data_IF_988105807772
#
_entry.id   IF_988105807772
#
_cell.length_a   1.000
_cell.length_b   1.000
_cell.length_c   1.000
_cell.angle_alpha   90.00
_cell.angle_beta   90.00
_cell.angle_gamma   90.00
#
_symmetry.space_group_name_H-M   'P 1'
#
loop_
_entity.id
_entity.type
_entity.pdbx_description
1 polymer ?
#
# COMPACT_ATOMS: atom_id res chain seq x y z
N UNK A 1 32.34 25.02 -19.46
CA UNK A 1 31.40 25.38 -19.28
C UNK A 1 30.63 24.56 -17.86
N UNK A 2 29.98 24.48 -17.06
CA UNK A 2 29.56 23.76 -16.05
C UNK A 2 28.21 23.09 -17.19
N UNK A 3 27.76 21.79 -16.91
CA UNK A 3 27.04 21.24 -16.90
C UNK A 3 25.28 21.38 -15.87
N UNK A 4 24.19 21.50 -16.38
CA UNK A 4 23.23 22.11 -15.58
C UNK A 4 23.08 20.44 -14.58
N UNK A 5 22.49 21.51 -13.60
CA UNK A 5 22.07 20.06 -11.83
C UNK A 5 21.06 19.43 -12.76
N UNK A 6 21.35 17.54 -12.78
CA UNK A 6 20.32 16.71 -13.76
C UNK A 6 19.12 16.79 -13.00
N UNK A 7 18.19 16.61 -13.60
CA UNK A 7 17.09 16.16 -13.21
C UNK A 7 16.23 14.70 -12.70
N UNK A 8 16.64 14.79 -11.68
CA UNK A 8 15.71 13.34 -11.17
C UNK A 8 14.64 13.11 -10.24
N UNK A 9 13.75 12.50 -11.17
CA UNK A 9 12.12 12.44 -10.97
C UNK A 9 12.04 11.24 -9.94
N UNK A 10 10.58 11.52 -9.65
CA UNK A 10 10.52 10.57 -8.26
C UNK A 10 11.37 10.78 -7.25
N UNK A 11 11.37 9.51 -6.26
CA UNK A 11 12.23 9.68 -5.08
C UNK A 11 13.32 9.89 -4.63
N UNK A 12 13.80 9.88 -6.11
CA UNK A 12 15.56 9.79 -6.21
C UNK A 12 15.54 11.84 -5.80
N UNK A 13 14.66 12.34 -6.60
CA UNK A 13 14.62 14.10 -6.04
C UNK A 13 14.78 14.13 -4.90
N UNK A 14 14.31 13.12 -3.42
CA UNK A 14 14.36 13.57 -2.39
C UNK A 14 15.34 13.17 -1.79
N UNK A 15 16.67 12.79 -2.79
CA UNK A 15 18.05 12.59 -1.72
C UNK A 15 18.77 13.66 -1.25
N UNK A 16 18.54 14.90 -2.52
CA UNK A 16 18.95 16.50 -1.98
C UNK A 16 18.11 16.75 -0.52
N UNK A 17 17.06 15.97 0.11
CA UNK A 17 16.32 16.55 1.26
C UNK A 17 16.79 15.58 2.37
N UNK A 18 17.79 14.61 1.86
CA UNK A 18 18.19 14.29 3.51
C UNK A 18 18.71 14.91 4.39
N UNK A 19 18.85 15.24 5.83
CA UNK A 19 19.12 15.74 6.83
C UNK A 19 18.09 16.64 7.33
N UNK A 20 17.32 17.72 6.19
CA UNK A 20 16.40 18.48 5.94
C UNK A 20 15.03 18.46 6.82
N UNK A 21 14.66 19.41 7.82
CA UNK A 21 13.05 19.46 7.75
C UNK A 21 12.15 19.33 7.11
N UNK A 22 11.39 18.20 6.63
CA UNK A 22 10.52 18.57 5.90
C UNK A 22 8.88 18.34 6.46
N UNK A 23 8.27 19.16 5.61
CA UNK A 23 6.70 19.24 6.22
C UNK A 23 6.02 17.93 5.00
N UNK A 24 5.28 16.93 5.22
CA UNK A 24 4.67 15.89 4.61
C UNK A 24 3.23 16.13 4.44
N UNK A 25 2.45 16.34 3.74
CA UNK A 25 0.53 16.61 3.19
C UNK A 25 0.46 15.10 3.12
N UNK A 26 -0.38 14.10 3.58
CA UNK A 26 -0.72 13.06 4.05
C UNK A 26 -1.86 13.35 2.67
N UNK A 27 -2.34 11.91 2.06
CA UNK A 27 -3.80 12.23 1.52
C UNK A 27 -4.86 12.45 2.06
N UNK A 28 -4.90 12.41 3.46
CA UNK A 28 -6.01 12.58 4.39
C UNK A 28 -6.16 14.10 4.95
N UNK A 29 -4.83 15.21 4.04
CA UNK A 29 -5.18 16.04 4.43
C UNK A 29 -4.37 16.40 6.07
N UNK A 30 -3.68 15.76 7.16
CA UNK A 30 -2.85 15.82 7.86
C UNK A 30 -1.59 15.88 7.14
N UNK A 31 -0.98 16.70 8.32
CA UNK A 31 0.87 17.20 8.29
C UNK A 31 1.26 16.42 8.83
N UNK A 32 2.81 16.44 8.50
CA UNK A 32 4.10 15.63 8.97
C UNK A 32 5.11 16.40 9.46
N UNK A 33 5.67 16.62 10.49
CA UNK A 33 6.76 17.86 10.63
C UNK A 33 7.78 17.28 10.82
N UNK A 34 9.25 16.85 10.26
CA UNK A 34 10.23 16.05 10.93
C UNK A 34 11.41 16.06 10.03
N UNK A 35 12.48 15.31 10.35
CA UNK A 35 13.68 15.51 9.73
C UNK A 35 13.66 14.38 8.55
N UNK A 36 13.99 14.31 7.59
CA UNK A 36 14.50 13.39 6.63
C UNK A 36 15.62 11.95 7.14
N UNK A 37 15.82 11.42 7.38
CA UNK A 37 16.87 10.30 7.83
C UNK A 37 17.40 9.57 6.87
N UNK A 38 16.23 8.56 6.12
CA UNK A 38 16.54 7.74 5.77
C UNK A 38 15.68 7.82 4.27
N UNK A 39 16.15 7.22 3.01
CA UNK A 39 15.55 7.26 1.84
C UNK A 39 15.58 5.18 1.18
N UNK A 40 14.40 4.74 1.47
CA UNK A 40 14.64 3.31 0.77
C UNK A 40 13.44 3.14 -0.38
N UNK A 41 14.31 2.50 -1.55
CA UNK A 41 13.40 2.05 -2.40
C UNK A 41 12.99 0.07 -1.85
N UNK A 42 11.70 0.49 -2.27
CA UNK A 42 10.60 -0.53 -1.98
C UNK A 42 10.91 -1.54 -3.29
N UNK A 43 10.92 -3.36 -3.56
CA UNK A 43 10.81 -3.29 -5.37
C UNK A 43 9.72 -3.72 -5.18
N UNK A 44 8.70 -3.57 -6.51
CA UNK A 44 7.41 -3.94 -6.91
C UNK A 44 7.16 -5.61 -6.73
N UNK A 45 8.30 -6.72 -6.58
CA UNK A 45 7.88 -7.93 -6.26
C UNK A 45 7.45 -8.01 -4.81
N UNK A 46 8.10 -6.92 -4.08
CA UNK A 46 8.10 -7.16 -2.48
C UNK A 46 6.74 -6.49 -2.12
N UNK A 47 6.39 -5.41 -3.07
CA UNK A 47 4.49 -4.90 -3.03
C UNK A 47 3.70 -5.86 -3.33
N UNK A 48 4.27 -6.99 -4.44
CA UNK A 48 2.88 -7.72 -4.54
C UNK A 48 2.92 -8.75 -4.11
N UNK A 49 4.06 -9.09 -3.47
CA UNK A 49 4.35 -9.90 -2.04
C UNK A 49 3.13 -9.77 -1.01
N UNK A 50 3.73 -9.01 -0.13
CA UNK A 50 2.70 -8.46 1.01
C UNK A 50 0.96 -8.03 0.46
N UNK A 51 1.01 -7.24 -0.54
CA UNK A 51 -0.44 -7.33 -1.52
C UNK A 51 -1.38 -9.02 -1.43
N UNK A 52 -0.45 -9.93 -1.80
CA UNK A 52 -1.20 -11.25 -2.23
C UNK A 52 -1.31 -12.24 -0.49
N UNK A 53 -0.16 -11.78 0.22
CA UNK A 53 -0.64 -12.02 1.47
C UNK A 53 -1.94 -11.50 2.39
N UNK A 54 -1.87 -9.79 2.04
CA UNK A 54 -2.96 -9.24 3.01
C UNK A 54 -4.18 -10.17 1.87
N UNK A 55 -4.19 -10.35 0.49
CA UNK A 55 -5.76 -11.19 0.16
C UNK A 55 -5.60 -11.53 0.74
N UNK A 56 -5.13 -13.15 0.65
CA UNK A 56 -5.35 -14.23 1.22
C UNK A 56 -5.64 -14.60 2.83
N UNK A 57 -5.10 -13.36 3.93
CA UNK A 57 -5.21 -13.09 4.93
C UNK A 57 -7.19 -12.98 5.08
N UNK A 58 -7.29 -11.67 4.13
CA UNK A 58 -9.02 -11.35 4.05
C UNK A 58 -9.80 -12.36 3.76
N UNK A 59 -9.32 -13.17 2.84
CA UNK A 59 -10.10 -14.26 1.95
C UNK A 59 -10.57 -15.66 3.24
N UNK A 60 -9.21 -15.85 4.27
CA UNK A 60 -9.25 -16.97 5.05
C UNK A 60 -10.00 -16.22 6.54
N UNK A 61 -10.40 -15.16 6.66
CA UNK A 61 -11.03 -14.66 7.70
C UNK A 61 -12.31 -14.02 7.57
N UNK A 62 -12.43 -14.13 5.83
CA UNK A 62 -14.59 -13.73 5.62
C UNK A 62 -14.59 -15.57 5.77
N UNK A 63 -13.98 -16.22 4.59
CA UNK A 63 -14.34 -17.72 4.94
C UNK A 63 -14.45 -18.10 6.36
N UNK A 64 -14.35 -17.97 7.07
CA UNK A 64 -14.52 -18.60 8.59
C UNK A 64 -15.50 -17.51 9.35
N UNK A 65 -15.58 -16.24 8.79
CA UNK A 65 -16.83 -15.86 9.20
C UNK A 65 -18.28 -15.78 8.84
N UNK A 66 -17.78 -16.65 7.35
CA UNK A 66 -19.35 -17.00 6.71
C UNK A 66 -19.82 -18.72 7.28
N UNK A 67 -18.78 -19.28 7.84
CA UNK A 67 -18.95 -20.38 8.32
C UNK A 67 -19.70 -20.35 9.90
N UNK A 68 -19.38 -19.64 10.41
CA UNK A 68 -19.91 -18.94 11.93
C UNK A 68 -21.19 -18.46 11.52
N UNK A 69 -21.27 -17.66 10.48
CA UNK A 69 -22.79 -17.03 10.12
C UNK A 69 -23.41 -18.19 9.69
N UNK A 70 -23.55 -18.75 8.81
CA UNK A 70 -23.84 -20.21 8.36
C UNK A 70 -24.54 -21.01 9.86
N UNK A 71 -24.07 -21.14 10.83
CA UNK A 71 -23.98 -22.23 11.77
C UNK A 71 -25.11 -21.42 12.66
N UNK A 72 -25.18 -19.84 12.69
CA UNK A 72 -26.43 -18.85 13.19
C UNK A 72 -27.34 -18.43 12.59
N UNK A 73 -27.72 -19.31 11.24
CA UNK A 73 -28.86 -18.48 10.73
C UNK A 73 -28.99 -17.53 10.08
N UNK A 74 -27.69 -16.29 9.69
CA UNK A 74 -27.63 -15.22 9.28
C UNK A 74 -26.65 -15.08 8.38
N UNK A 75 -27.07 -15.33 6.74
CA UNK A 75 -26.35 -15.63 6.04
C UNK A 75 -26.81 -14.09 4.80
N UNK A 76 -25.17 -13.46 4.86
CA UNK A 76 -25.14 -12.34 4.46
C UNK A 76 -25.09 -12.49 2.44
N UNK A 77 -26.04 -11.97 2.02
CA UNK A 77 -25.63 -12.25 0.54
C UNK A 77 -24.53 -11.71 0.11
N UNK A 78 -23.35 -12.99 -0.30
CA UNK A 78 -21.94 -12.17 -1.58
C UNK A 78 -23.15 -11.56 -2.54
N UNK A 79 -21.78 -10.53 -2.60
CA UNK A 79 -21.79 -9.32 -3.15
C UNK A 79 -21.00 -9.98 -4.65
N UNK A 80 -21.90 -9.91 -5.80
CA UNK A 80 -21.34 -10.86 -7.32
C UNK A 80 -20.15 -10.08 -7.78
N UNK A 81 -19.40 -9.27 -7.10
CA UNK A 81 -18.34 -8.38 -8.03
C UNK A 81 -16.19 -9.27 -7.48
N UNK A 82 -16.58 -10.37 -6.65
CA UNK A 82 -15.52 -10.75 -5.92
C UNK A 82 -15.35 -12.15 -6.85
N UNK A 83 -15.93 -12.75 -7.74
CA UNK A 83 -16.40 -13.72 -8.35
C UNK A 83 -15.70 -14.21 -9.60
N UNK A 84 -14.93 -12.94 -10.37
CA UNK A 84 -14.69 -13.07 -11.79
C UNK A 84 -13.15 -12.71 -12.07
N UNK A 85 -12.12 -13.34 -11.27
CA UNK A 85 -10.85 -13.55 -10.99
C UNK A 85 -9.94 -14.75 -10.78
N UNK A 86 -10.61 -15.98 -11.20
CA UNK A 86 -10.11 -17.20 -10.84
C UNK A 86 -9.84 -17.68 -12.33
N UNK A 87 -9.58 -16.85 -13.96
CA UNK A 87 -9.75 -17.54 -14.78
C UNK A 87 -8.71 -16.15 -15.22
N UNK A 88 -7.39 -16.58 -15.44
CA UNK A 88 -6.36 -15.85 -16.44
C UNK A 88 -5.18 -16.71 -16.67
#
# INVERSE_FOLDING_TARGET
MELPDPYLPGAVSLLDQLDKKLVVVLRDGKTLIGYLRTLDQVSIEEILRLQAEKLEEKNRFNHTKQQFLRGSGKVQPVKKNDEMMDEY
#
